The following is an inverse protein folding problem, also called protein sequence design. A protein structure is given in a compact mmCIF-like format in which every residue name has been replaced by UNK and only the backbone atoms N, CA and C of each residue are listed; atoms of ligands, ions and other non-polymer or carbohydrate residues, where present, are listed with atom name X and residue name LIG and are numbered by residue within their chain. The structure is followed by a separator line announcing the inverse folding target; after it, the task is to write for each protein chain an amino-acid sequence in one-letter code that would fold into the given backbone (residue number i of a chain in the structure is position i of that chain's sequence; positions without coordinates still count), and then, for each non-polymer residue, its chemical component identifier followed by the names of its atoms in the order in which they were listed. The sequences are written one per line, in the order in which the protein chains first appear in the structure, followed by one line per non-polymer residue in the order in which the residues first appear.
data_IF_163634710021
#
_entry.id   IF_163634710021
#
_cell.length_a   1.000
_cell.length_b   1.000
_cell.length_c   1.000
_cell.angle_alpha   90.00
_cell.angle_beta   90.00
_cell.angle_gamma   90.00
#
_symmetry.space_group_name_H-M   'P 1'
#
loop_
_entity.id
_entity.type
_entity.pdbx_description
1 polymer ?
#
# COMPACT_ATOMS: atom_id res chain seq x y z
N UNK A 1 -6.66 29.37 -10.74
CA UNK A 1 -6.93 28.02 -10.23
C UNK A 1 -8.27 28.38 -9.80
N UNK A 2 -9.31 27.61 -10.37
CA UNK A 2 -10.71 28.09 -10.46
C UNK A 2 -11.27 28.24 -8.68
N UNK A 3 -11.80 28.92 -8.18
CA UNK A 3 -12.51 29.56 -6.72
C UNK A 3 -13.57 28.91 -6.86
N UNK A 4 -14.16 28.07 -7.82
CA UNK A 4 -15.06 26.74 -7.28
C UNK A 4 -14.74 26.00 -6.91
N UNK A 5 -13.36 25.41 -6.05
CA UNK A 5 -13.31 24.24 -5.40
C UNK A 5 -14.18 23.95 -4.67
N UNK A 6 -14.72 24.70 -3.71
CA UNK A 6 -15.24 23.84 -2.64
C UNK A 6 -17.34 23.77 -2.90
N UNK A 7 -17.21 24.02 -3.64
CA UNK A 7 -19.27 23.94 -4.69
C UNK A 7 -18.94 22.07 -4.83
N UNK A 8 -18.52 22.38 -5.58
CA UNK A 8 -18.17 21.22 -6.71
C UNK A 8 -16.89 19.69 -6.25
N UNK A 9 -16.83 19.35 -4.87
CA UNK A 9 -16.17 19.31 -4.59
C UNK A 9 -17.29 17.75 -3.83
N UNK A 10 -18.49 18.15 -3.21
CA UNK A 10 -19.56 17.19 -2.82
C UNK A 10 -20.10 16.12 -4.09
N UNK A 11 -20.57 16.95 -5.08
CA UNK A 11 -21.02 16.53 -6.01
C UNK A 11 -19.76 15.32 -6.84
N UNK A 12 -18.40 15.70 -6.99
CA UNK A 12 -17.62 15.07 -7.70
C UNK A 12 -17.50 13.51 -6.36
N UNK A 13 -17.43 13.61 -5.34
CA UNK A 13 -17.82 12.46 -4.16
C UNK A 13 -18.93 11.55 -4.54
N UNK A 14 -19.38 12.08 -4.71
CA UNK A 14 -21.00 11.14 -4.59
C UNK A 14 -21.14 10.96 -6.01
N UNK A 15 -20.51 11.18 -7.32
CA UNK A 15 -20.52 11.05 -8.30
C UNK A 15 -19.44 9.57 -8.51
N UNK A 16 -18.55 9.33 -7.71
CA UNK A 16 -17.38 8.15 -8.00
C UNK A 16 -18.38 6.65 -8.28
N UNK A 17 -17.61 6.09 -8.98
CA UNK A 17 -18.57 5.21 -9.26
C UNK A 17 -17.73 3.87 -9.06
N UNK A 18 -17.54 2.57 -9.01
CA UNK A 18 -16.89 1.25 -8.81
C UNK A 18 -16.01 1.36 -9.64
N UNK A 19 -16.05 1.42 -11.09
CA UNK A 19 -14.88 1.89 -12.12
C UNK A 19 -14.15 2.49 -12.32
N UNK A 20 -14.49 4.24 -11.26
CA UNK A 20 -13.73 5.40 -11.14
C UNK A 20 -12.56 4.69 -10.35
N UNK A 21 -13.28 4.22 -8.90
CA UNK A 21 -12.58 3.38 -7.86
C UNK A 21 -11.55 2.58 -8.55
N UNK A 22 -11.80 1.39 -9.36
CA UNK A 22 -11.01 0.45 -9.88
C UNK A 22 -10.20 1.29 -10.43
N UNK A 23 -10.13 1.96 -11.59
CA UNK A 23 -9.05 2.41 -12.38
C UNK A 23 -8.10 3.48 -11.49
N UNK A 24 -8.87 4.35 -10.68
CA UNK A 24 -7.67 4.92 -9.58
C UNK A 24 -6.88 3.67 -8.91
N UNK A 25 -6.99 2.92 -8.56
CA UNK A 25 -6.69 1.84 -8.03
C UNK A 25 -5.86 1.18 -9.05
N UNK A 26 -5.76 0.40 -9.74
CA UNK A 26 -4.64 -0.15 -10.91
C UNK A 26 -3.62 1.17 -11.12
N UNK A 27 -3.70 2.55 -10.94
CA UNK A 27 -2.89 2.99 -11.13
C UNK A 27 -1.88 3.94 -9.96
N UNK A 28 -2.42 3.51 -8.57
CA UNK A 28 -1.71 3.82 -7.94
C UNK A 28 -1.68 2.87 -7.22
N UNK A 29 -2.49 1.60 -6.93
CA UNK A 29 -1.39 0.16 -6.17
C UNK A 29 -0.42 -0.41 -7.36
N UNK A 30 0.57 -0.71 -7.03
CA UNK A 30 1.79 -1.40 -7.22
C UNK A 30 2.07 -2.41 -6.43
N UNK A 31 1.22 -3.82 -6.62
CA UNK A 31 1.49 -4.45 -5.73
C UNK A 31 3.57 -5.32 -5.63
N UNK A 32 3.61 -5.29 -6.85
CA UNK A 32 5.23 -5.55 -7.43
C UNK A 32 6.16 -4.44 -6.63
N UNK A 33 5.65 -2.84 -6.21
CA UNK A 33 6.74 -2.26 -5.30
C UNK A 33 6.58 -2.33 -3.72
N UNK A 34 5.58 -2.59 -3.36
CA UNK A 34 5.51 -3.02 -1.89
C UNK A 34 6.64 -3.41 -1.41
N UNK A 35 7.07 -2.73 -0.09
CA UNK A 35 7.90 -3.37 0.70
C UNK A 35 7.23 -3.54 1.93
N UNK A 36 7.24 -4.93 2.43
CA UNK A 36 6.98 -5.36 3.90
C UNK A 36 8.23 -5.02 5.13
N UNK A 37 8.00 -4.26 6.32
CA UNK A 37 8.59 -4.12 7.12
C UNK A 37 7.79 -4.84 8.12
N UNK A 38 8.44 -6.28 8.92
CA UNK A 38 8.37 -7.06 9.81
C UNK A 38 9.45 -6.55 11.19
N UNK A 39 8.43 -6.25 12.44
CA UNK A 39 9.44 -6.21 13.27
C UNK A 39 9.06 -7.15 14.43
N UNK A 40 10.43 -7.64 14.51
CA UNK A 40 10.21 -9.11 15.83
C UNK A 40 11.86 -9.81 15.81
N UNK A 41 11.47 -10.91 16.53
CA UNK A 41 12.42 -11.99 16.38
C UNK A 41 13.08 -12.99 15.15
N UNK A 42 13.33 -12.71 14.40
CA UNK A 42 14.10 -13.27 13.19
C UNK A 42 13.74 -14.72 13.13
N UNK A 43 13.99 -15.49 14.21
CA UNK A 43 14.26 -16.89 14.11
C UNK A 43 13.39 -17.62 14.12
N UNK A 44 11.97 -16.80 14.84
CA UNK A 44 10.82 -17.44 15.31
C UNK A 44 9.68 -16.96 13.87
N UNK A 45 10.20 -15.62 13.72
CA UNK A 45 8.74 -15.56 12.76
C UNK A 45 9.09 -15.32 11.07
N UNK A 46 10.39 -16.09 10.88
CA UNK A 46 11.07 -15.36 9.61
C UNK A 46 10.13 -17.27 8.38
N UNK A 47 10.22 -18.18 8.87
CA UNK A 47 9.15 -19.49 8.65
C UNK A 47 8.16 -19.29 7.77
N UNK A 48 7.19 -18.06 8.69
CA UNK A 48 5.95 -18.16 8.41
C UNK A 48 6.03 -16.59 7.73
N UNK A 49 6.67 -15.67 7.37
CA UNK A 49 6.96 -14.95 6.87
C UNK A 49 7.21 -15.56 5.00
N UNK A 50 7.98 -16.14 4.77
CA UNK A 50 8.44 -17.12 3.93
C UNK A 50 6.98 -17.70 3.56
N UNK A 51 6.58 -18.37 4.41
CA UNK A 51 5.50 -19.15 4.02
C UNK A 51 4.27 -18.20 3.74
N UNK A 52 4.03 -16.88 4.05
CA UNK A 52 3.15 -16.03 3.28
C UNK A 52 3.45 -15.56 2.31
N UNK A 53 4.57 -16.05 1.99
CA UNK A 53 4.73 -15.71 0.00
C UNK A 53 4.87 -13.93 -0.64
N UNK A 54 5.32 -12.96 0.57
CA UNK A 54 4.57 -11.61 0.53
C UNK A 54 6.08 -11.07 -0.36
N UNK A 55 6.82 -12.07 -0.68
CA UNK A 55 8.06 -11.83 -1.94
C UNK A 55 9.78 -11.90 -1.10
N UNK A 56 11.10 -11.33 -1.51
CA UNK A 56 11.60 -11.99 -1.25
C UNK A 56 12.19 -11.41 0.59
N UNK A 57 12.63 -12.36 1.35
CA UNK A 57 13.14 -11.78 2.51
C UNK A 57 14.05 -10.96 2.95
N UNK A 58 14.39 -10.36 3.47
CA UNK A 58 15.76 -10.15 4.27
C UNK A 58 15.57 -9.60 5.52
N UNK A 59 16.60 -10.04 6.25
CA UNK A 59 16.60 -9.65 7.82
C UNK A 59 17.75 -8.38 7.94
N UNK A 60 17.30 -7.66 8.88
CA UNK A 60 18.36 -6.52 8.74
C UNK A 60 18.43 -6.54 10.61
N UNK A 61 19.67 -6.32 11.03
CA UNK A 61 19.97 -5.87 12.54
C UNK A 61 19.79 -4.67 13.11
N UNK A 62 18.71 -4.26 13.30
CA UNK A 62 19.13 -2.91 14.51
C UNK A 62 20.54 -2.34 14.74
N UNK A 63 21.48 -3.24 15.03
CA UNK A 63 22.67 -3.10 15.91
C UNK A 63 23.55 -2.76 14.09
N UNK A 64 23.22 -2.88 13.31
CA UNK A 64 23.96 -2.48 11.99
C UNK A 64 23.55 -1.63 10.88
N UNK A 65 22.32 -1.06 11.44
CA UNK A 65 21.88 0.82 10.69
C UNK A 65 22.40 1.60 11.40
#
# INVERSE_FOLDING_TARGET
RQYNYPETLVEKYNGLTLDDLNKAAAQVIHPDKLTWLIIGDAEKIKAEVEAAGLGPVSVQSMNSL
#
